data_IF_605018436097
#
_entry.id   IF_605018436097
#
_cell.length_a   1.000
_cell.length_b   1.000
_cell.length_c   1.000
_cell.angle_alpha   90.00
_cell.angle_beta   90.00
_cell.angle_gamma   90.00
#
_symmetry.space_group_name_H-M   'P 1'
#
loop_
_entity.id
_entity.type
_entity.pdbx_description
1 polymer ?
#
# COMPACT_ATOMS: atom_id res chain seq x y z
N UNK A 1 -4.30 5.29 -32.53
CA UNK A 1 -3.22 4.80 -31.42
C UNK A 1 -3.55 3.97 -30.18
N UNK A 2 -2.96 3.30 -29.68
CA UNK A 2 -3.59 2.13 -28.57
C UNK A 2 -3.08 2.60 -27.54
N UNK A 3 -3.93 2.70 -26.37
CA UNK A 3 -3.87 3.38 -24.83
C UNK A 3 -2.92 1.73 -23.82
N UNK A 4 -2.13 2.30 -23.20
CA UNK A 4 -1.41 1.52 -22.25
C UNK A 4 -2.59 1.39 -21.52
N UNK A 5 -2.79 0.02 -21.21
CA UNK A 5 -2.98 0.03 -19.80
C UNK A 5 -2.34 0.11 -18.45
N UNK A 6 -2.48 0.57 -17.40
CA UNK A 6 -1.71 -0.09 -16.60
C UNK A 6 -2.54 0.18 -15.01
N UNK A 7 -2.24 -1.09 -14.34
CA UNK A 7 -2.85 -0.27 -12.87
C UNK A 7 -2.15 0.47 -11.67
N UNK A 8 -2.40 0.65 -10.70
CA UNK A 8 -1.55 1.32 -10.10
C UNK A 8 -1.45 0.27 -8.97
N UNK A 9 -0.30 0.48 -8.73
CA UNK A 9 0.61 -0.67 -7.43
C UNK A 9 0.17 -0.23 -6.16
N UNK A 10 0.22 -0.81 -5.47
CA UNK A 10 0.09 -0.49 -3.97
C UNK A 10 0.93 -1.59 -2.86
N UNK A 11 2.01 -1.68 -2.13
CA UNK A 11 2.30 -2.59 -1.15
C UNK A 11 1.95 -1.69 0.26
N UNK A 12 2.02 -3.33 1.48
CA UNK A 12 1.56 -3.10 2.60
C UNK A 12 2.16 -4.17 3.09
N UNK A 13 2.69 -3.65 4.38
CA UNK A 13 3.61 -4.33 5.16
C UNK A 13 2.70 -5.05 6.08
N UNK A 14 2.86 -5.95 6.62
CA UNK A 14 2.70 -6.91 7.52
C UNK A 14 3.79 -6.93 8.64
N UNK A 15 3.48 -6.17 10.13
CA UNK A 15 4.38 -6.34 10.85
C UNK A 15 3.90 -7.05 12.15
N UNK A 16 4.70 -8.03 12.39
CA UNK A 16 4.21 -8.51 13.77
C UNK A 16 5.23 -8.54 14.74
N UNK A 17 4.84 -8.29 15.96
CA UNK A 17 5.95 -8.47 17.08
C UNK A 17 4.74 -9.11 18.05
N UNK A 18 5.17 -10.15 19.35
CA UNK A 18 4.68 -10.97 20.01
C UNK A 18 3.02 -11.06 19.91
N UNK A 19 2.59 -11.20 18.81
CA UNK A 19 1.30 -11.71 18.24
C UNK A 19 0.45 -10.36 17.85
N UNK A 20 1.54 -8.72 18.23
CA UNK A 20 0.44 -7.88 17.69
C UNK A 20 1.12 -7.30 16.24
N UNK A 21 -0.11 -6.35 15.98
CA UNK A 21 0.59 -5.84 14.18
C UNK A 21 0.49 -4.19 14.90
N UNK A 22 1.01 -4.12 13.98
CA UNK A 22 1.71 -2.53 13.53
C UNK A 22 0.55 -2.14 13.05
N UNK A 23 -0.32 -0.87 13.25
CA UNK A 23 -0.95 -0.23 12.51
C UNK A 23 -0.71 1.00 12.73
N UNK A 24 -1.02 2.00 11.22
CA UNK A 24 -0.98 3.40 11.26
C UNK A 24 -2.05 4.17 11.29
N UNK A 25 -2.33 5.22 12.49
CA UNK A 25 -3.61 5.78 12.19
C UNK A 25 -3.75 7.08 11.70
N UNK A 26 -4.63 7.25 10.52
CA UNK A 26 -4.65 8.06 9.58
C UNK A 26 -6.48 8.50 9.99
N UNK A 27 -6.53 10.32 9.62
CA UNK A 27 -7.68 10.35 9.56
C UNK A 27 -8.13 10.24 8.28
N UNK A 28 -9.10 10.42 8.23
CA UNK A 28 -10.50 10.02 6.50
C UNK A 28 -11.75 11.21 6.88
N UNK A 29 -11.70 11.10 5.76
CA UNK A 29 -13.04 11.72 5.63
C UNK A 29 -14.49 10.99 6.09
N UNK A 30 -13.94 10.22 6.33
CA UNK A 30 -15.38 9.12 7.19
C UNK A 30 -14.72 8.88 9.10
N UNK A 31 -13.62 9.60 9.09
CA UNK A 31 -12.85 9.72 10.86
C UNK A 31 -11.72 9.00 10.56
N UNK A 32 -11.15 8.57 11.94
CA UNK A 32 -10.03 7.97 12.23
C UNK A 32 -10.34 6.68 11.46
N UNK A 33 -8.74 6.15 11.37
CA UNK A 33 -8.77 4.70 10.68
C UNK A 33 -7.51 4.20 11.06
N UNK A 34 -7.30 2.73 11.04
CA UNK A 34 -6.16 2.28 11.52
C UNK A 34 -6.05 1.41 10.48
N UNK A 35 -4.99 1.43 9.60
CA UNK A 35 -4.24 0.55 8.46
C UNK A 35 -2.66 0.34 8.82
N UNK A 36 -2.92 -1.17 8.10
CA UNK A 36 -0.71 -1.20 8.04
C UNK A 36 -0.17 -0.41 7.22
N UNK A 37 1.05 -0.49 7.40
CA UNK A 37 2.14 0.45 6.85
C UNK A 37 1.84 0.52 5.58
N UNK A 38 1.51 1.11 4.42
CA UNK A 38 0.58 1.00 3.17
C UNK A 38 1.27 2.34 2.17
N UNK A 39 1.53 2.14 0.75
CA UNK A 39 1.42 3.00 -0.26
C UNK A 39 1.89 2.82 -1.87
N UNK A 40 1.70 3.36 -2.70
CA UNK A 40 2.08 3.57 -4.19
C UNK A 40 3.41 3.17 -4.19
N UNK A 41 3.96 2.37 -5.16
CA UNK A 41 5.14 1.82 -6.09
C UNK A 41 5.71 3.52 -6.56
N UNK A 42 6.45 3.56 -6.59
CA UNK A 42 7.04 4.48 -7.08
C UNK A 42 8.38 3.85 -8.30
N UNK A 43 8.18 4.88 -9.50
CA UNK A 43 8.81 4.55 -10.77
C UNK A 43 10.28 4.06 -10.52
N UNK A 44 10.65 2.78 -10.41
CA UNK A 44 12.15 2.48 -10.75
C UNK A 44 12.02 1.62 -9.41
N UNK A 45 11.42 1.45 -8.75
CA UNK A 45 11.91 0.76 -6.78
C UNK A 45 10.86 -0.57 -7.32
N UNK A 46 11.92 -1.75 -6.79
CA UNK A 46 11.33 -2.47 -6.48
C UNK A 46 10.12 -2.88 -5.44
N UNK A 47 9.21 -4.11 -4.98
CA UNK A 47 8.20 -4.05 -4.59
C UNK A 47 8.81 -4.34 -2.91
N UNK A 48 10.02 -4.66 -2.79
CA UNK A 48 10.48 -4.81 -1.31
C UNK A 48 11.16 -3.55 -0.72
N UNK A 49 11.75 -3.00 -1.59
CA UNK A 49 12.21 -1.68 -1.63
C UNK A 49 10.90 -0.55 -1.06
N UNK A 50 10.04 -0.59 -2.16
CA UNK A 50 8.50 0.18 -1.86
C UNK A 50 8.11 0.23 -0.34
N UNK A 51 7.77 -1.20 -0.12
CA UNK A 51 7.48 -1.50 1.06
C UNK A 51 8.22 -1.09 2.13
N UNK A 52 9.62 -1.47 1.96
CA UNK A 52 10.80 -1.04 3.31
C UNK A 52 10.48 0.81 3.56
N UNK A 53 10.23 1.05 2.77
CA UNK A 53 10.23 2.80 1.97
C UNK A 53 9.27 3.82 3.13
N UNK A 54 7.49 2.83 2.54
CA UNK A 54 6.69 3.19 2.90
C UNK A 54 6.63 2.99 4.81
N UNK A 55 7.17 1.87 5.16
CA UNK A 55 6.69 1.61 6.09
C UNK A 55 8.21 2.05 6.84
N UNK A 56 9.47 3.08 6.87
CA UNK A 56 9.90 3.62 7.20
C UNK A 56 9.51 5.49 7.15
N UNK A 57 8.79 5.65 6.09
CA UNK A 57 8.17 6.95 6.13
C UNK A 57 6.86 6.97 7.53
N UNK A 58 6.19 5.92 7.10
CA UNK A 58 4.97 6.43 8.09
C UNK A 58 5.35 5.78 9.50
N UNK A 59 6.31 5.15 9.78
CA UNK A 59 6.38 4.38 11.38
C UNK A 59 7.86 4.73 12.16
N UNK A 60 8.46 5.36 11.32
CA UNK A 60 10.15 5.27 12.02
C UNK A 60 10.85 4.26 11.81
N UNK A 61 10.36 3.22 11.94
CA UNK A 61 10.60 1.66 11.78
C UNK A 61 11.81 1.25 10.64
N UNK A 62 12.77 1.23 10.79
CA UNK A 62 13.45 0.06 9.52
C UNK A 62 12.37 -1.13 9.49
N UNK A 63 12.23 -1.69 8.58
CA UNK A 63 11.86 -2.94 7.96
C UNK A 63 12.13 -3.66 6.84
N UNK A 64 12.58 -4.86 6.93
CA UNK A 64 12.85 -5.40 5.38
C UNK A 64 12.05 -6.73 5.77
N UNK A 65 11.27 -7.22 4.89
CA UNK A 65 10.46 -7.92 4.41
C UNK A 65 10.88 -9.58 4.26
N UNK A 66 10.37 -10.63 4.69
CA UNK A 66 11.16 -11.78 4.60
C UNK A 66 10.14 -12.77 4.06
N UNK A 67 8.96 -12.28 3.39
CA UNK A 67 7.87 -13.31 3.06
C UNK A 67 7.14 -12.85 2.07
N UNK A 68 6.38 -12.88 1.42
CA UNK A 68 5.16 -12.34 0.31
C UNK A 68 3.96 -13.19 0.81
N UNK A 69 3.08 -12.04 1.50
CA UNK A 69 1.58 -12.68 2.20
C UNK A 69 0.85 -12.71 1.09
N UNK A 70 1.05 -12.05 0.11
CA UNK A 70 -0.21 -12.46 -1.28
C UNK A 70 -0.10 -11.14 -2.03
N UNK A 71 -0.63 -11.27 -3.59
CA UNK A 71 -1.24 -10.52 -4.37
C UNK A 71 -2.53 -10.43 -4.32
N UNK A 72 -3.21 -9.34 -4.48
CA UNK A 72 -4.62 -9.60 -4.83
C UNK A 72 -4.82 -8.04 -5.65
N UNK A 73 -5.53 -8.41 -6.54
CA UNK A 73 -6.51 -7.10 -7.10
C UNK A 73 -8.07 -6.55 -7.23
N UNK A 74 -7.96 -5.27 -7.07
CA UNK A 74 -8.90 -4.91 -6.79
C UNK A 74 -9.12 -3.80 -7.59
N UNK A 75 -10.95 -3.69 -7.74
CA UNK A 75 -11.00 -2.75 -8.89
C UNK A 75 -12.34 -1.63 -8.52
N UNK A 76 -12.39 -0.43 -8.57
CA UNK A 76 -13.67 0.22 -8.38
C UNK A 76 -13.55 1.60 -9.14
N UNK A 77 -14.79 1.86 -9.30
CA UNK A 77 -15.46 3.09 -9.99
C UNK A 77 -14.78 4.38 -9.29
N UNK A 78 -13.63 5.11 -9.21
CA UNK A 78 -13.52 6.10 -8.68
C UNK A 78 -14.63 7.43 -8.37
N UNK A 79 -15.09 8.00 -7.42
CA UNK A 79 -16.20 9.01 -6.84
C UNK A 79 -15.76 9.99 -7.49
N UNK A 80 -14.30 10.66 -8.27
CA UNK A 80 -13.88 11.84 -7.99
C UNK A 80 -14.05 11.73 -10.06
N UNK A 81 -13.43 10.94 -10.54
CA UNK A 81 -13.41 11.15 -12.23
C UNK A 81 -14.16 10.43 -12.65
N UNK A 82 -14.58 9.06 -11.93
CA UNK A 82 -15.82 7.79 -12.66
C UNK A 82 -15.18 7.03 -13.48
N UNK A 83 -13.80 6.68 -13.70
CA UNK A 83 -13.24 6.31 -14.43
C UNK A 83 -13.32 4.68 -13.44
N UNK A 84 -12.87 3.94 -14.36
CA UNK A 84 -12.75 2.10 -13.55
C UNK A 84 -11.01 2.00 -13.23
N UNK A 85 -10.69 2.15 -11.89
CA UNK A 85 -9.21 1.99 -11.18
C UNK A 85 -9.01 1.05 -11.01
N UNK A 86 -7.87 0.37 -11.18
CA UNK A 86 -7.71 -1.54 -10.95
C UNK A 86 -6.36 -0.67 -10.07
N UNK A 87 -6.14 -1.48 -8.74
CA UNK A 87 -4.87 -1.78 -7.70
C UNK A 87 -4.40 -2.83 -8.23
#
# INVERSE_FOLDING_TARGET
MSTIWKPSVTVAAIIERDGKFLLVEEETSDGIRFNQPAGHLDHGESLIDAVSREALEETSFSFTPDALIGVYLSRYVSSRTREEVTY
#
